data_IF_265685362190
#
_entry.id   IF_265685362190
#
_cell.length_a   1.000
_cell.length_b   1.000
_cell.length_c   1.000
_cell.angle_alpha   90.00
_cell.angle_beta   90.00
_cell.angle_gamma   90.00
#
_symmetry.space_group_name_H-M   'P 1'
#
loop_
_entity.id
_entity.type
_entity.pdbx_description
1 polymer ?
#
# COMPACT_ATOMS: atom_id res chain seq x y z
N UNK A 1 -17.75 19.76 1.46
CA UNK A 1 -17.18 18.25 2.01
C UNK A 1 -16.02 17.82 1.60
N UNK A 2 -14.87 17.69 2.46
CA UNK A 2 -13.88 17.06 2.27
C UNK A 2 -13.76 15.79 1.76
N UNK A 3 -12.55 15.63 1.22
CA UNK A 3 -12.46 14.31 0.19
C UNK A 3 -12.33 13.40 0.93
N UNK A 4 -12.37 12.44 0.53
CA UNK A 4 -12.34 11.15 1.18
C UNK A 4 -11.61 10.01 0.02
N UNK A 5 -10.17 9.46 0.44
CA UNK A 5 -9.40 8.64 0.07
C UNK A 5 -10.20 7.37 0.20
N UNK A 6 -10.02 6.63 -0.97
CA UNK A 6 -10.19 4.72 -0.41
C UNK A 6 -9.10 4.01 -0.26
N UNK A 7 -9.01 3.15 0.47
CA UNK A 7 -8.05 2.47 1.24
C UNK A 7 -8.22 0.78 0.78
N UNK A 8 -7.04 -0.29 0.13
CA UNK A 8 -7.05 -1.33 -0.86
C UNK A 8 -6.41 -1.68 -0.36
N UNK A 9 -6.26 -3.31 -0.15
CA UNK A 9 -5.58 -4.15 0.04
C UNK A 9 -4.45 -4.69 -1.61
N UNK A 10 -3.13 -4.84 -1.12
CA UNK A 10 -2.62 -4.94 -2.98
C UNK A 10 -2.83 -6.49 -2.69
N UNK A 11 -3.32 -6.82 -4.00
CA UNK A 11 -3.76 -8.21 -4.44
C UNK A 11 -2.27 -8.61 -5.04
N UNK A 12 -1.93 -10.41 -4.70
CA UNK A 12 -1.12 -10.77 -5.36
C UNK A 12 -1.26 -11.92 -6.31
N UNK A 13 -0.58 -12.00 -7.01
CA UNK A 13 -0.45 -12.87 -8.70
C UNK A 13 -1.95 -14.16 -8.75
N UNK A 14 -1.60 -14.47 -7.14
CA UNK A 14 -2.37 -15.57 -6.95
C UNK A 14 -4.01 -15.34 -6.52
N UNK A 15 -4.10 -14.00 -6.28
CA UNK A 15 -5.75 -13.42 -5.30
C UNK A 15 -5.03 -13.36 -4.19
N UNK A 16 -3.73 -14.00 -3.22
CA UNK A 16 -4.00 -13.29 -2.11
C UNK A 16 -3.77 -12.26 -1.51
N UNK A 17 -4.41 -11.49 -0.49
CA UNK A 17 -3.83 -10.30 0.09
C UNK A 17 -3.04 -10.28 1.24
N UNK A 18 -1.64 -10.15 0.79
CA UNK A 18 -0.52 -10.53 2.21
C UNK A 18 -0.47 -9.61 3.30
N UNK A 19 -1.28 -8.22 3.04
CA UNK A 19 -1.76 -7.35 4.28
C UNK A 19 -2.40 -7.48 5.10
N UNK A 20 -3.35 -8.22 4.46
CA UNK A 20 -4.82 -8.81 5.64
C UNK A 20 -3.85 -10.22 6.16
N UNK A 21 -3.73 -11.10 5.44
CA UNK A 21 -2.88 -12.50 6.38
C UNK A 21 -1.67 -11.67 7.37
N UNK A 22 -1.56 -11.02 7.07
CA UNK A 22 -0.09 -9.90 8.34
C UNK A 22 -0.86 -9.68 9.38
N UNK A 23 -1.98 -8.77 8.98
CA UNK A 23 -3.35 -8.28 10.27
C UNK A 23 -3.45 -9.90 10.85
N UNK A 24 -3.98 -10.92 10.22
CA UNK A 24 -4.47 -12.41 11.32
C UNK A 24 -3.25 -12.90 11.89
N UNK A 25 -2.14 -12.26 12.06
CA UNK A 25 -1.06 -12.69 12.41
C UNK A 25 -0.88 -11.82 14.22
N UNK A 26 -1.22 -10.53 13.70
CA UNK A 26 -1.27 -9.80 14.95
C UNK A 26 -2.00 -9.96 16.03
N UNK A 27 -1.77 -9.50 17.19
CA UNK A 27 -2.20 -9.71 18.64
C UNK A 27 -3.63 -9.08 18.15
N UNK A 28 -4.78 -9.54 18.76
CA UNK A 28 -5.89 -9.43 18.23
C UNK A 28 -6.45 -7.73 19.09
N UNK A 29 -6.09 -7.13 20.25
CA UNK A 29 -6.31 -6.19 20.75
C UNK A 29 -4.92 -5.07 20.44
N UNK A 30 -4.03 -5.53 19.21
CA UNK A 30 -3.03 -4.66 18.62
C UNK A 30 -3.80 -4.43 17.57
N UNK A 31 -4.36 -5.60 16.71
CA UNK A 31 -4.62 -5.45 15.58
C UNK A 31 -6.06 -4.65 15.49
N UNK A 32 -6.41 -4.14 16.11
CA UNK A 32 -7.86 -2.99 16.18
C UNK A 32 -7.02 -1.72 15.97
N UNK A 33 -5.95 -1.33 16.87
CA UNK A 33 -5.40 0.05 16.54
C UNK A 33 -4.48 -0.21 15.49
N UNK A 34 -4.15 -0.96 14.72
CA UNK A 34 -3.10 -0.94 13.66
C UNK A 34 -4.37 -0.84 11.88
N UNK A 35 -5.56 -0.96 12.60
CA UNK A 35 -6.60 -1.00 11.56
C UNK A 35 -7.04 0.30 11.52
N UNK A 36 -7.24 1.18 12.99
CA UNK A 36 -7.30 2.03 13.06
C UNK A 36 -6.13 3.43 12.69
N UNK A 37 -5.51 3.28 13.17
CA UNK A 37 -4.18 3.86 12.05
C UNK A 37 -4.29 3.58 10.59
N UNK A 38 -4.59 2.73 10.03
CA UNK A 38 -4.64 2.85 8.61
C UNK A 38 -5.83 3.51 7.95
N UNK A 39 -6.67 3.56 9.21
CA UNK A 39 -8.30 4.06 8.75
C UNK A 39 -7.95 5.82 8.88
N UNK A 40 -6.59 6.33 9.25
CA UNK A 40 -6.66 7.69 9.08
C UNK A 40 -6.30 8.38 7.60
N UNK A 41 -5.74 7.34 7.14
CA UNK A 41 -5.58 7.56 5.53
C UNK A 41 -6.95 7.88 4.53
N UNK A 42 -7.95 7.47 4.95
CA UNK A 42 -9.53 8.33 4.41
C UNK A 42 -9.35 9.18 4.42
N UNK A 43 -9.07 9.97 5.38
CA UNK A 43 -9.17 11.59 5.80
C UNK A 43 -7.97 12.27 5.55
N UNK A 44 -7.09 11.43 6.70
CA UNK A 44 -6.03 12.55 5.88
C UNK A 44 -5.37 12.30 4.67
N UNK A 45 -5.16 11.40 4.12
CA UNK A 45 -4.45 11.56 2.91
C UNK A 45 -3.36 11.65 2.58
N UNK A 46 -2.92 12.03 1.60
CA UNK A 46 -1.58 12.27 1.44
C UNK A 46 -0.84 13.49 2.12
N UNK A 47 -1.61 14.17 3.15
CA UNK A 47 -1.32 15.19 4.25
C UNK A 47 -1.12 14.45 5.31
N UNK A 48 -1.43 13.28 5.44
CA UNK A 48 -0.84 12.94 7.38
C UNK A 48 0.30 12.29 7.07
N UNK A 49 1.33 12.79 8.12
CA UNK A 49 2.56 12.87 8.18
C UNK A 49 2.43 12.12 9.57
N UNK A 50 3.93 12.23 9.66
CA UNK A 50 4.46 11.94 11.25
C UNK A 50 4.13 12.48 12.52
N UNK A 51 3.36 11.55 13.35
CA UNK A 51 4.23 10.59 13.97
C UNK A 51 3.14 9.38 13.11
N UNK A 52 2.19 9.46 12.40
CA UNK A 52 1.41 8.59 12.00
C UNK A 52 1.51 7.94 10.55
N UNK A 53 2.51 8.33 9.62
CA UNK A 53 3.11 8.62 8.55
C UNK A 53 4.43 8.70 8.03
N UNK A 54 5.12 8.36 7.58
CA UNK A 54 6.20 8.61 7.10
C UNK A 54 6.88 8.54 5.70
N UNK A 55 7.65 8.92 4.89
CA UNK A 55 8.00 8.47 3.81
C UNK A 55 9.41 7.63 3.67
N UNK A 56 9.17 6.67 2.81
CA UNK A 56 10.51 5.76 2.70
C UNK A 56 10.97 6.28 1.27
N UNK A 57 10.69 6.15 0.19
CA UNK A 57 11.47 6.42 -0.71
C UNK A 57 10.34 6.94 -1.69
N UNK A 58 10.41 8.16 -2.93
CA UNK A 58 9.05 8.32 -3.95
C UNK A 58 7.79 8.25 -3.41
N UNK A 59 7.17 7.53 -3.49
CA UNK A 59 5.90 7.53 -3.62
C UNK A 59 5.59 6.78 -2.64
N UNK A 60 6.73 5.65 -1.92
CA UNK A 60 6.28 4.64 -0.86
C UNK A 60 6.59 5.20 -0.06
N UNK A 61 5.19 4.94 1.01
CA UNK A 61 5.41 5.56 2.71
C UNK A 61 5.40 4.06 3.66
N UNK A 62 4.76 4.88 4.69
CA UNK A 62 4.62 3.61 5.68
C UNK A 62 3.70 4.31 7.05
N UNK A 63 2.87 3.04 7.06
CA UNK A 63 1.81 3.65 8.00
C UNK A 63 2.63 3.13 9.45
N UNK A 64 2.31 3.74 10.74
CA UNK A 64 3.55 3.52 11.86
C UNK A 64 2.55 3.60 13.01
N UNK A 65 2.87 2.30 13.57
CA UNK A 65 2.21 2.25 14.88
C UNK A 65 3.16 1.58 15.90
N UNK A 66 2.96 2.01 16.88
CA UNK A 66 3.56 1.56 18.38
C UNK A 66 3.36 1.00 19.51
N UNK A 67 3.29 0.04 19.99
CA UNK A 67 2.88 -0.43 21.09
C UNK A 67 3.84 -1.01 22.04
N UNK A 68 3.89 -0.73 23.19
CA UNK A 68 5.35 -0.80 23.87
C UNK A 68 6.87 -1.02 22.87
N UNK A 69 7.96 -2.16 23.14
CA UNK A 69 8.40 -1.76 22.19
C UNK A 69 8.43 -2.42 21.00
N UNK A 70 7.41 -3.07 20.71
CA UNK A 70 7.29 -3.55 19.12
C UNK A 70 6.21 -2.25 18.49
N UNK A 71 7.11 -2.22 17.07
CA UNK A 71 6.92 -1.74 15.80
C UNK A 71 5.63 -1.98 15.02
N UNK A 72 4.81 -1.89 15.10
CA UNK A 72 3.99 -2.48 13.49
C UNK A 72 3.90 -1.58 12.39
N UNK A 73 4.64 -1.69 11.52
CA UNK A 73 4.60 -1.08 9.99
C UNK A 73 3.84 -1.61 8.93
N UNK A 74 3.14 -0.51 7.86
CA UNK A 74 2.69 -1.24 6.68
C UNK A 74 2.74 0.24 6.21
N UNK A 75 3.70 -0.50 4.89
CA UNK A 75 4.18 0.16 3.32
C UNK A 75 2.61 0.04 2.55
N UNK A 76 2.82 1.11 1.89
CA UNK A 76 1.64 2.06 1.13
C UNK A 76 1.97 2.85 0.25
N UNK A 77 1.45 3.38 -0.59
CA UNK A 77 1.00 4.35 -1.50
C UNK A 77 0.25 4.45 -1.83
N UNK A 78 -0.18 6.19 -2.58
CA UNK A 78 -1.48 6.72 -3.23
C UNK A 78 -1.22 6.15 -4.61
N UNK A 79 -2.33 5.57 -5.41
CA UNK A 79 -2.49 5.41 -6.75
C UNK A 79 -3.18 6.51 -7.36
N UNK A 80 -3.08 6.07 -8.78
CA UNK A 80 -3.84 7.42 -9.36
C UNK A 80 -5.75 7.74 -9.29
N UNK A 81 -6.09 6.80 -8.72
CA UNK A 81 -7.50 6.44 -8.06
C UNK A 81 -7.86 6.70 -6.90
N UNK A 82 -6.84 7.53 -6.33
CA UNK A 82 -6.86 8.12 -4.96
C UNK A 82 -7.31 7.33 -4.09
N UNK A 83 -6.26 6.54 -4.49
CA UNK A 83 -6.56 4.76 -3.46
C UNK A 83 -5.02 4.27 -2.66
N UNK A 84 -5.34 4.14 -0.94
CA UNK A 84 -3.92 3.85 -0.32
C UNK A 84 -4.17 2.63 -0.63
N UNK A 85 -3.01 1.98 -1.00
CA UNK A 85 -2.75 0.35 -1.64
C UNK A 85 -1.67 -0.01 -0.13
N UNK A 86 -2.61 -1.00 0.40
CA UNK A 86 -1.59 -1.45 1.21
C UNK A 86 -0.60 -2.42 1.06
N UNK A 87 0.48 -2.32 1.34
CA UNK A 87 1.34 -3.10 0.25
C UNK A 87 2.10 -4.14 1.07
N UNK A 88 2.29 -4.04 2.07
CA UNK A 88 3.46 -4.74 2.46
C UNK A 88 3.29 -4.27 4.56
N UNK A 89 2.96 -5.37 5.53
CA UNK A 89 2.52 -5.39 6.88
C UNK A 89 3.96 -6.15 7.66
N UNK A 90 4.75 -5.39 8.30
CA UNK A 90 5.66 -6.28 9.41
C UNK A 90 5.95 -5.91 10.37
N UNK A 91 6.10 -6.03 11.66
CA UNK A 91 6.51 -6.04 13.30
C UNK A 91 8.16 -5.82 13.47
N UNK A 92 8.24 -4.69 13.77
CA UNK A 92 10.32 -4.93 14.30
C UNK A 92 10.32 -4.78 15.47
N UNK A 93 11.62 -4.90 16.37
CA UNK A 93 12.11 -4.14 17.35
C UNK A 93 12.51 -3.04 17.11
N UNK A 94 12.85 -2.75 16.26
CA UNK A 94 14.02 -1.09 15.16
C UNK A 94 13.18 -0.19 14.68
N UNK A 95 13.50 0.64 14.77
CA UNK A 95 12.94 1.73 13.72
C UNK A 95 12.99 1.77 12.69
N UNK A 96 14.17 1.25 12.42
CA UNK A 96 14.51 1.18 10.35
C UNK A 96 14.05 0.71 10.02
N UNK A 97 13.40 1.00 8.80
CA UNK A 97 12.73 0.30 7.54
C UNK A 97 13.89 -0.76 6.92
N UNK A 98 14.34 -2.17 6.83
CA UNK A 98 15.02 -2.99 6.28
C UNK A 98 14.74 -3.14 4.76
N UNK A 99 15.87 -3.54 3.96
CA UNK A 99 16.23 -3.23 2.27
C UNK A 99 15.43 -4.15 2.16
N UNK A 100 15.00 -5.25 2.75
CA UNK A 100 14.42 -6.38 2.49
C UNK A 100 12.77 -5.86 2.20
N UNK A 101 11.93 -5.25 3.38
CA UNK A 101 11.02 -5.11 3.54
C UNK A 101 10.63 -3.84 2.86
N UNK A 102 11.85 -2.66 1.90
CA UNK A 102 11.33 -2.09 1.19
C UNK A 102 11.15 -2.66 -0.56
N UNK A 103 11.80 -3.65 -0.49
CA UNK A 103 11.99 -4.54 -1.77
C UNK A 103 10.76 -5.15 -1.80
N UNK A 104 10.06 -5.47 -0.91
CA UNK A 104 9.11 -5.91 -1.25
C UNK A 104 8.06 -4.80 -1.82
N UNK A 105 7.59 -3.87 -0.77
CA UNK A 105 7.16 -2.51 -0.93
C UNK A 105 7.31 -2.36 -2.55
N UNK A 106 8.30 -1.98 -2.90
CA UNK A 106 8.25 -1.48 -4.16
C UNK A 106 8.18 -2.60 -5.66
N UNK A 107 8.17 -3.42 -5.37
CA UNK A 107 7.39 -4.75 -6.08
C UNK A 107 6.34 -5.01 -6.07
N UNK A 108 5.71 -5.01 -5.42
CA UNK A 108 4.16 -4.88 -5.09
C UNK A 108 3.51 -3.21 -5.79
N UNK A 109 4.50 -2.27 -5.36
CA UNK A 109 4.28 -1.14 -5.88
C UNK A 109 3.69 -1.17 -7.46
N UNK A 110 5.18 -1.66 -8.20
CA UNK A 110 5.12 -1.73 -9.32
C UNK A 110 3.95 -2.67 -10.35
N UNK A 111 4.34 -3.72 -9.35
CA UNK A 111 2.95 -4.86 -9.78
C UNK A 111 1.54 -3.83 -9.88
N UNK A 112 1.17 -3.27 -8.77
CA UNK A 112 -0.19 -2.49 -8.84
C UNK A 112 0.12 -1.33 -9.93
N UNK A 113 0.62 -0.86 -9.64
CA UNK A 113 0.47 0.34 -10.93
C UNK A 113 0.95 -0.39 -12.29
N UNK A 114 1.56 -1.20 -12.78
CA UNK A 114 1.68 -1.82 -14.13
C UNK A 114 0.05 -2.44 -14.61
N UNK A 115 -0.58 -3.20 -13.46
CA UNK A 115 -1.68 -2.82 -13.77
C UNK A 115 -3.09 -2.25 -13.88
N UNK A 116 -2.58 -1.39 -13.60
CA UNK A 116 -3.42 -0.08 -13.32
C UNK A 116 -3.50 0.96 -14.58
N UNK A 117 -2.25 0.91 -14.91
CA UNK A 117 -1.80 1.21 -16.10
C UNK A 117 -2.63 0.43 -17.60
N UNK A 118 -2.51 -1.24 -17.73
CA UNK A 118 -2.50 -1.75 -18.57
C UNK A 118 -4.34 -1.95 -18.45
N UNK A 119 -5.38 -1.35 -17.50
CA UNK A 119 -6.73 -0.97 -17.65
C UNK A 119 -7.08 0.21 -17.62
N UNK A 120 -6.43 1.00 -17.66
CA UNK A 120 -6.65 2.45 -18.02
C UNK A 120 -5.99 2.46 -19.44
N UNK A 121 -4.96 1.67 -19.98
CA UNK A 121 -5.16 1.52 -21.53
C UNK A 121 -6.10 0.85 -22.35
N UNK A 122 -6.45 -0.09 -21.86
CA UNK A 122 -7.72 -0.73 -22.68
C UNK A 122 -9.14 -0.21 -22.50
N UNK A 123 -9.04 0.99 -21.29
CA UNK A 123 -10.17 1.77 -21.20
C UNK A 123 -10.28 2.80 -22.41
N UNK A 124 -8.92 3.23 -22.91
CA UNK A 124 -8.81 4.72 -23.25
C UNK A 124 -8.64 4.41 -25.48
N UNK A 125 -8.10 2.91 -25.15
CA UNK A 125 -7.15 2.97 -26.47
C UNK A 125 -7.54 2.13 -27.26
N UNK A 126 -8.29 2.41 -28.02
CA UNK A 126 -8.42 1.62 -29.74
C UNK A 126 -7.02 2.22 -30.08
N UNK A 127 -6.18 1.51 -29.64
CA UNK A 127 -5.06 1.56 -30.59
C UNK A 127 -4.29 0.38 -30.63
N UNK A 128 -4.15 0.99 -31.37
CA UNK A 128 -3.55 0.10 -31.60
C UNK A 128 -2.90 -0.50 -31.24
N UNK A 129 -3.53 -1.09 -31.88
CA UNK A 129 -2.84 -2.07 -31.67
C UNK A 129 -2.24 -1.97 -31.58
N UNK A 130 -1.54 -1.64 -31.51
CA UNK A 130 -0.83 -2.65 -31.80
C UNK A 130 -0.31 -3.04 -31.35
N UNK A 131 -0.37 -2.67 -31.67
CA UNK A 131 0.59 -3.25 -31.48
C UNK A 131 0.64 -3.73 -30.61
N UNK A 132 0.38 -3.69 -31.18
CA UNK A 132 0.77 -4.28 -31.25
C UNK A 132 0.67 -4.50 -31.27
N UNK A 133 0.63 -4.75 -32.03
CA UNK A 133 1.37 -5.27 -30.97
C UNK A 133 1.80 -5.84 -31.15
N UNK A 134 1.60 -6.12 -31.03
CA UNK A 134 1.63 -6.35 -30.95
C UNK A 134 2.06 -7.01 -30.70
N UNK A 135 1.87 -6.76 -31.00
CA UNK A 135 1.39 -7.87 -30.50
C UNK A 135 1.68 -8.75 -30.75
N UNK A 136 1.62 -8.27 -30.82
CA UNK A 136 1.80 -9.03 -31.22
C UNK A 136 1.98 -9.39 -31.28
#
# INVERSE_FOLDING_TARGET
MPEVWKIDFYIGDDGSLPVRAWLDTVPQDVRGKVLARIELLRTGGPTLDYPYTSQIEGKLREARLRVGKTRYRVLYFFDEDRTAILLHGFTKATAAVEESDKKIGRARMASHESRLAARTGQKTAPRTPAKENKRR
#
